data_IF_754507709245
#
_entry.id   IF_754507709245
#
_cell.length_a   1.000
_cell.length_b   1.000
_cell.length_c   1.000
_cell.angle_alpha   90.00
_cell.angle_beta   90.00
_cell.angle_gamma   90.00
#
_symmetry.space_group_name_H-M   'P 1'
#
loop_
_entity.id
_entity.type
_entity.pdbx_description
1 polymer ?
#
# COMPACT_ATOMS: atom_id res chain seq x y z
N UNK A 1 -22.04 -32.96 11.03
CA UNK A 1 -20.16 -32.70 11.17
C UNK A 1 -19.63 -31.39 10.13
N UNK A 2 -20.21 -31.86 8.99
CA UNK A 2 -19.44 -31.04 7.72
C UNK A 2 -19.93 -29.44 7.86
N UNK A 3 -21.13 -29.17 8.02
CA UNK A 3 -21.56 -27.40 8.13
C UNK A 3 -20.59 -27.36 9.23
N UNK A 4 -20.12 -27.75 10.20
CA UNK A 4 -19.48 -26.73 11.20
C UNK A 4 -18.13 -26.89 11.09
N UNK A 5 -17.55 -27.54 10.03
CA UNK A 5 -16.15 -27.56 9.66
C UNK A 5 -16.25 -26.50 8.38
N UNK A 6 -16.78 -26.34 7.86
CA UNK A 6 -16.96 -25.31 6.63
C UNK A 6 -17.03 -24.37 7.39
N UNK A 7 -17.82 -23.74 8.13
CA UNK A 7 -17.86 -22.48 9.00
C UNK A 7 -16.59 -21.84 9.84
N UNK A 8 -15.78 -23.52 10.44
CA UNK A 8 -14.35 -23.08 10.83
C UNK A 8 -13.33 -22.59 9.80
N UNK A 9 -13.88 -23.66 8.93
CA UNK A 9 -12.67 -23.21 7.61
C UNK A 9 -12.99 -21.71 7.21
N UNK A 10 -13.90 -21.29 7.35
CA UNK A 10 -14.50 -20.13 6.20
C UNK A 10 -14.08 -18.38 7.18
N UNK A 11 -14.30 -19.01 9.11
CA UNK A 11 -13.42 -18.02 10.12
C UNK A 11 -12.22 -17.91 9.78
N UNK A 12 -11.07 -19.41 9.51
CA UNK A 12 -9.93 -18.73 9.41
C UNK A 12 -9.50 -18.29 8.09
N UNK A 13 -9.90 -18.38 7.25
CA UNK A 13 -9.73 -17.70 5.86
C UNK A 13 -9.76 -16.14 5.91
N UNK A 14 -10.86 -15.71 6.73
CA UNK A 14 -11.24 -14.02 6.97
C UNK A 14 -10.43 -13.47 8.05
N UNK A 15 -9.56 -14.56 9.07
CA UNK A 15 -8.53 -13.86 9.93
C UNK A 15 -7.19 -13.55 9.23
N UNK A 16 -6.96 -13.97 8.42
CA UNK A 16 -5.48 -14.67 7.25
C UNK A 16 -6.11 -13.56 6.90
N UNK A 17 -6.77 -13.25 5.80
CA UNK A 17 -7.19 -12.11 5.17
C UNK A 17 -7.25 -10.77 6.34
N UNK A 18 -7.90 -10.43 6.69
CA UNK A 18 -7.93 -9.28 7.55
C UNK A 18 -5.94 -8.96 8.41
N UNK A 19 -5.51 -9.96 8.73
CA UNK A 19 -4.10 -9.91 9.01
C UNK A 19 -3.22 -9.82 8.31
N UNK A 20 -3.53 -9.86 7.11
CA UNK A 20 -2.61 -9.62 5.26
C UNK A 20 -3.08 -7.95 5.01
N UNK A 21 -4.32 -7.87 5.40
CA UNK A 21 -4.55 -6.40 4.94
C UNK A 21 -4.04 -5.33 5.98
N UNK A 22 -3.85 -5.90 7.54
CA UNK A 22 -3.31 -5.01 8.65
C UNK A 22 -1.80 -5.07 8.03
N UNK A 23 -1.29 -5.85 7.67
CA UNK A 23 0.41 -5.52 7.14
C UNK A 23 0.33 -4.86 6.60
N UNK A 24 -0.29 -4.59 4.95
CA UNK A 24 -0.54 -3.92 3.72
C UNK A 24 -0.68 -2.64 4.29
N UNK A 25 -1.29 -2.36 5.11
CA UNK A 25 -1.93 -1.24 5.84
C UNK A 25 -0.41 -0.28 6.25
N UNK A 26 -0.07 -1.43 6.96
CA UNK A 26 1.20 -0.61 8.26
C UNK A 26 2.33 -0.55 6.83
N UNK A 27 2.62 -1.35 5.78
CA UNK A 27 3.61 -1.03 4.92
C UNK A 27 3.21 0.68 4.09
N UNK A 28 2.13 0.96 3.80
CA UNK A 28 1.72 2.00 3.35
C UNK A 28 2.23 3.34 4.06
N UNK A 29 1.63 3.10 5.34
CA UNK A 29 2.25 4.14 6.04
C UNK A 29 3.45 4.45 6.51
N UNK A 30 4.68 3.30 6.71
CA UNK A 30 5.87 3.47 6.41
C UNK A 30 6.03 3.97 5.06
N UNK A 31 5.84 3.70 3.97
CA UNK A 31 5.85 5.03 2.37
C UNK A 31 5.12 6.37 3.17
N UNK A 32 4.04 6.20 3.51
CA UNK A 32 3.32 8.05 3.78
C UNK A 32 4.39 8.71 4.70
N UNK A 33 4.94 8.47 5.72
CA UNK A 33 6.30 8.69 6.87
C UNK A 33 7.19 9.26 5.79
N UNK A 34 7.87 8.18 5.07
CA UNK A 34 8.92 8.47 3.77
C UNK A 34 9.03 9.14 2.87
N UNK A 35 7.80 9.17 2.68
CA UNK A 35 7.70 10.61 1.75
C UNK A 35 7.55 12.15 2.00
N UNK A 36 7.34 12.37 3.28
CA UNK A 36 7.38 13.56 4.09
C UNK A 36 9.10 13.70 3.81
N UNK A 37 10.02 13.50 4.32
CA UNK A 37 11.50 13.96 3.83
C UNK A 37 11.94 14.00 2.81
N UNK A 38 13.34 14.62 2.42
CA UNK A 38 13.99 14.43 1.47
C UNK A 38 14.39 12.72 1.10
N UNK A 39 14.06 13.14 -0.19
CA UNK A 39 14.70 11.42 -0.61
C UNK A 39 15.68 11.53 -2.20
N UNK A 40 16.80 10.90 -2.36
CA UNK A 40 17.12 10.47 -3.91
C UNK A 40 16.11 9.98 -4.49
N UNK A 41 16.72 10.27 -5.90
CA UNK A 41 15.95 9.71 -6.91
C UNK A 41 16.11 7.85 -7.00
N UNK A 42 17.13 7.56 -6.20
CA UNK A 42 16.71 5.91 -6.25
C UNK A 42 15.54 5.68 -5.18
N UNK A 43 15.94 6.07 -4.39
CA UNK A 43 14.68 6.41 -3.43
C UNK A 43 13.12 6.55 -3.47
N UNK A 44 13.06 7.47 -4.16
CA UNK A 44 12.05 7.41 -5.04
C UNK A 44 11.31 6.48 -5.68
N UNK A 45 12.13 6.31 -6.30
CA UNK A 45 12.19 5.02 -7.41
C UNK A 45 11.65 3.61 -6.72
N UNK A 46 12.48 3.49 -5.52
CA UNK A 46 12.06 2.23 -4.82
C UNK A 46 10.99 2.65 -4.08
N UNK A 47 10.25 3.84 -3.39
CA UNK A 47 8.70 3.95 -2.91
C UNK A 47 8.00 4.04 -4.33
N UNK A 48 8.02 4.20 -5.22
CA UNK A 48 6.95 3.87 -6.20
C UNK A 48 7.01 2.29 -6.94
N UNK A 49 7.72 2.03 -6.54
CA UNK A 49 7.58 0.15 -6.80
C UNK A 49 6.99 -0.49 -5.43
N UNK A 50 7.64 0.09 -4.54
CA UNK A 50 6.59 -0.40 -3.13
C UNK A 50 5.15 0.27 -3.65
N UNK A 51 4.75 1.19 -3.34
CA UNK A 51 3.11 1.78 -3.98
C UNK A 51 2.73 0.86 -4.98
N UNK A 52 3.51 0.47 -6.25
CA UNK A 52 2.77 0.00 -7.41
C UNK A 52 2.21 -1.43 -6.80
N UNK A 53 2.85 -1.62 -6.36
CA UNK A 53 2.95 -3.00 -5.48
C UNK A 53 1.55 -2.96 -4.52
N UNK A 54 1.58 -2.27 -3.64
CA UNK A 54 0.63 -2.10 -2.95
C UNK A 54 -0.84 -2.00 -3.02
N UNK A 55 -0.74 -1.17 -4.83
CA UNK A 55 -2.24 -0.55 -5.35
C UNK A 55 -2.75 -2.48 -6.16
N UNK A 56 -1.71 -3.45 -6.48
CA UNK A 56 -2.13 -4.32 -7.06
C UNK A 56 -2.52 -4.73 -5.97
N UNK A 57 -2.18 -5.64 -4.47
CA UNK A 57 -2.66 -5.60 -3.48
C UNK A 57 -3.72 -5.52 -3.41
N UNK A 58 -4.24 -4.20 -3.03
CA UNK A 58 -5.35 -4.00 -2.36
C UNK A 58 -6.54 -3.93 -3.59
N UNK A 59 -6.27 -3.58 -4.85
CA UNK A 59 -7.16 -3.75 -6.33
C UNK A 59 -7.71 -5.36 -5.77
N UNK A 60 -6.85 -6.50 -5.52
CA UNK A 60 -6.70 -7.35 -5.86
C UNK A 60 -7.60 -8.24 -4.12
N UNK A 61 -7.58 -7.06 -3.00
CA UNK A 61 -8.87 -7.24 -1.68
C UNK A 61 -9.82 -6.59 -1.93
N UNK A 62 -10.30 -5.73 -3.38
CA UNK A 62 -11.30 -4.87 -3.77
C UNK A 62 -11.27 -3.82 -2.42
N UNK A 63 -10.36 -3.22 -1.97
CA UNK A 63 -9.54 -2.19 -0.75
C UNK A 63 -9.43 -1.11 -1.57
N UNK A 64 -10.39 -0.38 -2.51
CA UNK A 64 -10.13 0.70 -3.11
C UNK A 64 -9.99 1.84 -2.40
N UNK A 65 -10.11 2.25 -1.28
CA UNK A 65 -9.89 3.66 -0.77
C UNK A 65 -8.38 3.14 -0.47
N UNK A 66 -7.72 2.45 0.16
CA UNK A 66 -6.36 2.09 0.05
C UNK A 66 -5.61 2.13 -1.27
N UNK A 67 -5.84 1.27 -2.35
CA UNK A 67 -5.79 1.69 -3.85
C UNK A 67 -5.37 2.97 -4.14
N UNK A 68 -6.64 4.25 -3.49
CA UNK A 68 -5.92 5.22 -3.80
C UNK A 68 -5.45 6.03 -3.34
N UNK A 69 -5.42 5.76 -1.82
CA UNK A 69 -4.18 6.37 -0.77
C UNK A 69 -3.01 6.24 -1.76
N UNK A 70 -2.89 4.65 -1.91
CA UNK A 70 -1.62 4.73 -2.52
C UNK A 70 -1.25 4.79 -4.20
N UNK A 71 -2.25 5.70 -4.73
CA UNK A 71 -2.51 6.79 -6.03
C UNK A 71 -1.46 7.68 -5.58
N UNK A 72 -2.32 8.70 -4.92
CA UNK A 72 -2.22 9.92 -4.32
C UNK A 72 -0.35 10.07 -3.98
N UNK A 73 0.03 9.36 -3.08
CA UNK A 73 0.72 9.39 -3.05
C UNK A 73 1.62 9.49 -3.43
N UNK A 74 1.95 8.51 -4.59
CA UNK A 74 3.03 8.14 -6.11
C UNK A 74 2.37 9.72 -6.66
N UNK A 75 1.09 10.46 -6.71
CA UNK A 75 1.46 11.63 -7.77
C UNK A 75 2.01 12.84 -6.45
N UNK A 76 1.63 12.79 -5.14
CA UNK A 76 2.03 13.80 -4.35
C UNK A 76 3.96 13.23 -4.99
N UNK A 77 4.45 12.50 -4.37
CA UNK A 77 5.85 12.58 -4.48
C UNK A 77 6.09 12.77 -6.31
N UNK A 78 5.73 12.68 -6.86
CA UNK A 78 6.09 13.25 -8.99
C UNK A 78 5.85 14.41 -8.28
N UNK A 79 4.77 15.14 -8.15
CA UNK A 79 4.87 16.63 -7.82
C UNK A 79 6.17 16.98 -7.55
N UNK A 80 6.26 17.22 -5.85
CA UNK A 80 7.43 17.33 -5.08
C UNK A 80 8.63 17.12 -6.10
N UNK A 81 8.94 15.82 -6.44
CA UNK A 81 10.28 15.71 -7.08
C UNK A 81 10.51 16.89 -8.10
N UNK A 82 9.39 16.62 -9.05
CA UNK A 82 9.79 17.93 -9.97
C UNK A 82 9.95 19.41 -9.25
N UNK A 83 9.28 19.85 -8.52
CA UNK A 83 9.18 21.07 -7.92
C UNK A 83 10.67 20.87 -7.22
N UNK A 84 11.21 19.80 -6.60
CA UNK A 84 12.94 19.90 -6.34
C UNK A 84 13.71 20.20 -7.16
N UNK A 85 13.54 19.17 -8.62
CA UNK A 85 14.51 19.04 -9.59
C UNK A 85 14.43 20.91 -10.62
N UNK A 86 13.33 21.78 -9.87
CA UNK A 86 13.60 23.08 -10.62
C UNK A 86 14.40 24.58 -9.50
N UNK A 87 14.30 23.83 -8.63
CA UNK A 87 15.36 24.64 -7.80
C UNK A 87 16.75 24.52 -7.33
N UNK A 88 17.39 23.43 -8.24
CA UNK A 88 18.49 22.75 -8.31
C UNK A 88 19.40 23.57 -10.05
#
# INVERSE_FOLDING_TARGET
MEEKEKSDINKVEVIVLNSTISALKKKLYEQQVRAIGLYTFEEYKDMRNVLQTLRMKFAAYEEWDLYQHATDLMVGMLLKHNWNSRLD
#
